data_IF_026510611085
#
_entry.id   IF_026510611085
#
_cell.length_a   1.000
_cell.length_b   1.000
_cell.length_c   1.000
_cell.angle_alpha   90.00
_cell.angle_beta   90.00
_cell.angle_gamma   90.00
#
_symmetry.space_group_name_H-M   'P 1'
#
loop_
_entity.id
_entity.type
_entity.pdbx_description
1 polymer ?
#
# COMPACT_ATOMS: atom_id res chain seq x y z
N UNK A 1 2.64 23.47 8.31
CA UNK A 1 2.86 21.95 8.63
C UNK A 1 2.55 21.55 6.63
N UNK A 2 3.30 20.89 6.21
CA UNK A 2 3.12 20.42 5.07
C UNK A 2 2.85 19.69 5.04
N UNK A 3 1.37 18.94 5.03
CA UNK A 3 0.84 17.70 4.47
C UNK A 3 1.87 17.41 2.89
N UNK A 4 2.18 16.89 2.82
CA UNK A 4 2.55 16.08 1.60
C UNK A 4 0.97 15.63 0.88
N UNK A 5 0.80 15.92 0.48
CA UNK A 5 -0.89 15.80 -0.59
C UNK A 5 -0.33 14.57 -1.55
N UNK A 6 -0.63 13.68 -1.08
CA UNK A 6 -0.98 12.54 -1.65
C UNK A 6 -1.44 12.33 -3.34
N UNK A 7 -1.31 11.76 -4.20
CA UNK A 7 -1.98 12.18 -5.43
C UNK A 7 -3.19 11.13 -5.32
N UNK A 8 -4.41 11.70 -6.45
CA UNK A 8 -5.88 11.46 -5.98
C UNK A 8 -5.48 9.93 -6.32
N UNK A 9 -6.15 8.92 -5.18
CA UNK A 9 -5.94 7.58 -5.04
C UNK A 9 -5.28 6.81 -4.27
N UNK A 10 -4.61 7.59 -3.67
CA UNK A 10 -3.46 7.50 -2.26
C UNK A 10 -4.28 8.15 -0.70
N UNK A 11 -3.72 7.58 0.08
CA UNK A 11 -3.29 8.43 1.22
C UNK A 11 -2.36 8.26 2.28
N UNK A 12 -1.73 9.09 2.95
CA UNK A 12 -0.50 8.93 3.84
C UNK A 12 -0.49 8.04 4.85
N UNK A 13 -0.01 7.54 4.79
CA UNK A 13 0.72 6.48 6.56
C UNK A 13 1.92 6.89 6.68
N UNK A 14 1.82 6.60 8.37
CA UNK A 14 2.84 7.12 9.04
C UNK A 14 3.65 5.46 8.77
N UNK A 15 5.14 5.16 8.59
CA UNK A 15 6.04 4.00 9.41
C UNK A 15 7.13 4.51 10.18
N UNK A 16 7.37 3.71 10.90
CA UNK A 16 8.61 3.17 11.80
C UNK A 16 9.91 2.44 10.76
N UNK A 17 10.58 3.22 10.31
CA UNK A 17 11.57 3.02 9.87
C UNK A 17 11.82 1.94 8.23
N UNK A 18 11.12 2.80 7.47
CA UNK A 18 10.70 2.61 5.84
C UNK A 18 12.46 1.60 4.99
N UNK A 19 13.45 1.61 5.67
CA UNK A 19 14.30 1.09 5.29
C UNK A 19 14.07 -1.00 5.90
N UNK A 20 13.40 -0.82 6.98
CA UNK A 20 13.61 -2.15 7.82
C UNK A 20 12.89 -3.01 6.76
N UNK A 21 11.75 -2.31 6.13
CA UNK A 21 10.53 -3.47 5.85
C UNK A 21 10.44 -2.66 4.15
N UNK A 22 10.80 -2.94 3.13
CA UNK A 22 11.02 -2.79 1.82
C UNK A 22 9.49 -3.53 0.99
N UNK A 23 8.50 -3.97 2.19
CA UNK A 23 7.56 -4.64 0.90
C UNK A 23 6.09 -4.60 2.58
N UNK A 24 5.99 -4.42 3.62
CA UNK A 24 5.38 -4.78 4.76
C UNK A 24 4.35 -3.42 5.26
N UNK A 25 4.40 -2.23 4.87
CA UNK A 25 3.59 -1.33 5.60
C UNK A 25 2.01 -1.02 4.24
N UNK A 26 1.18 -2.26 4.32
CA UNK A 26 -0.24 -1.53 3.69
C UNK A 26 -0.18 -1.61 2.45
N UNK A 27 0.47 -1.38 1.55
CA UNK A 27 0.08 -1.31 -0.13
C UNK A 27 0.08 -2.49 -0.76
N UNK A 28 -0.68 -2.92 -1.25
CA UNK A 28 -1.03 -3.66 -2.64
C UNK A 28 -0.25 -3.44 -3.63
N UNK A 29 0.10 -4.47 -4.35
CA UNK A 29 0.61 -4.37 -5.71
C UNK A 29 0.38 -5.65 -6.42
N UNK A 30 0.32 -5.91 -7.59
CA UNK A 30 -0.33 -6.50 -8.45
C UNK A 30 -0.01 -7.55 -8.25
N UNK A 31 1.82 -8.21 -8.06
CA UNK A 31 2.39 -9.21 -7.54
C UNK A 31 1.72 -9.51 -6.37
N UNK A 32 1.61 -8.96 -5.05
CA UNK A 32 1.06 -8.96 -3.73
C UNK A 32 0.14 -8.42 -3.23
N UNK A 33 -1.26 -8.64 -3.88
CA UNK A 33 -2.30 -7.47 -3.04
C UNK A 33 -2.63 -7.75 -2.30
N UNK A 34 -2.26 -8.48 -1.39
CA UNK A 34 -2.50 -8.51 0.84
C UNK A 34 -1.55 -8.35 1.12
N UNK A 35 -0.70 -6.93 0.87
CA UNK A 35 0.73 -7.42 1.72
C UNK A 35 0.82 -6.96 3.31
N UNK A 36 1.61 -7.89 4.09
CA UNK A 36 1.33 -7.97 5.32
C UNK A 36 0.75 -6.98 5.96
N UNK A 37 -0.11 -7.71 7.17
CA UNK A 37 -0.64 -6.50 8.37
C UNK A 37 0.43 -6.02 8.96
N UNK A 38 0.11 -4.57 8.78
CA UNK A 38 1.15 -3.39 9.65
C UNK A 38 0.86 -3.38 10.67
N UNK A 39 0.82 -4.14 11.33
CA UNK A 39 1.53 -4.41 12.85
C UNK A 39 2.80 -3.74 13.90
N UNK A 40 3.10 -3.75 13.11
CA UNK A 40 4.82 -3.02 13.19
C UNK A 40 4.73 -1.69 12.44
N UNK A 41 3.97 -1.25 11.88
CA UNK A 41 4.29 0.08 11.20
C UNK A 41 3.49 1.25 11.76
N UNK A 42 2.78 0.95 12.77
CA UNK A 42 2.39 2.29 13.57
C UNK A 42 3.25 2.64 14.36
N UNK A 43 3.48 4.05 14.13
CA UNK A 43 3.94 5.09 14.74
C UNK A 43 3.17 5.09 15.76
N UNK A 44 3.26 5.27 17.28
CA UNK A 44 2.60 5.67 18.08
C UNK A 44 3.54 7.04 18.70
N UNK A 45 2.77 8.47 18.49
CA UNK A 45 3.02 10.07 19.23
C UNK A 45 4.07 9.81 19.90
N UNK A 46 4.02 8.55 21.25
CA UNK A 46 4.85 8.41 22.41
C UNK A 46 5.71 7.71 21.91
N UNK A 47 6.48 6.93 20.95
CA UNK A 47 7.50 6.14 20.81
C UNK A 47 8.70 7.04 20.21
N UNK A 48 8.61 8.10 20.21
CA UNK A 48 9.60 8.75 20.39
C UNK A 48 10.82 8.62 18.60
N UNK A 49 10.61 7.86 18.02
CA UNK A 49 10.94 7.22 16.71
C UNK A 49 10.64 8.34 15.45
N UNK A 50 11.54 8.74 14.59
CA UNK A 50 11.79 9.44 13.45
C UNK A 50 10.24 8.44 12.20
N UNK A 51 9.13 8.65 12.55
CA UNK A 51 8.24 8.49 11.72
C UNK A 51 8.16 8.82 10.30
N UNK A 52 8.21 8.34 9.34
CA UNK A 52 8.23 8.51 7.49
C UNK A 52 6.67 8.59 7.28
N UNK A 53 6.50 9.73 6.41
CA UNK A 53 5.12 10.10 5.88
C UNK A 53 5.15 9.22 4.44
N UNK A 54 4.18 7.99 4.32
CA UNK A 54 4.46 7.80 2.96
C UNK A 54 2.65 7.32 2.22
N UNK A 55 2.54 7.57 0.92
CA UNK A 55 1.98 7.61 0.04
C UNK A 55 1.33 6.55 -0.09
N UNK A 56 0.27 5.84 0.42
CA UNK A 56 -0.09 3.95 -0.13
C UNK A 56 -1.32 3.93 -0.57
N UNK A 57 -1.54 3.14 -1.76
CA UNK A 57 -2.86 3.85 -2.60
C UNK A 57 -4.01 3.47 -1.49
N UNK A 58 -5.53 3.91 -1.66
CA UNK A 58 -6.38 3.61 -0.94
C UNK A 58 -6.90 2.08 -0.57
N UNK A 59 -7.78 1.97 0.19
CA UNK A 59 -8.54 0.56 0.62
C UNK A 59 -8.64 -0.13 -0.66
N UNK A 60 -8.21 -1.31 -1.07
CA UNK A 60 -8.70 -1.96 -2.21
C UNK A 60 -8.26 -2.21 -3.29
N UNK A 61 -7.57 -0.99 -3.68
CA UNK A 61 -6.63 -0.87 -4.54
C UNK A 61 -5.28 -0.51 -4.49
N UNK A 62 -4.49 -1.66 -5.39
CA UNK A 62 -3.04 -1.88 -5.52
C UNK A 62 -2.51 -1.24 -6.63
N UNK A 63 -1.33 -0.97 -6.14
CA UNK A 63 0.07 -0.22 -7.20
C UNK A 63 -0.12 -0.85 -8.19
N UNK A 64 -0.29 -0.46 -9.59
CA UNK A 64 0.02 -1.54 -10.65
C UNK A 64 1.50 -1.07 -11.10
N UNK A 65 1.66 -2.06 -11.92
CA UNK A 65 3.83 -1.87 -12.45
C UNK A 65 4.03 -0.35 -13.36
N UNK A 66 2.79 0.63 -13.42
CA UNK A 66 2.84 2.24 -14.03
C UNK A 66 3.24 3.19 -12.83
N UNK A 67 2.65 2.64 -11.37
CA UNK A 67 3.35 3.42 -10.54
C UNK A 67 1.59 3.95 -9.97
N UNK A 68 0.34 3.84 -10.56
CA UNK A 68 -0.53 3.93 -10.54
C UNK A 68 -1.51 3.22 -8.90
N UNK A 69 -2.17 3.64 -8.60
CA UNK A 69 -3.32 3.13 -8.05
C UNK A 69 -4.61 2.71 -8.60
N UNK A 70 -5.10 1.16 -8.78
CA UNK A 70 -6.18 0.91 -9.28
C UNK A 70 -6.41 -0.36 -8.37
N UNK A 71 -7.65 -0.76 -9.56
CA UNK A 71 -8.33 -2.07 -8.67
C UNK A 71 -7.44 -3.41 -9.15
N UNK A 72 -7.87 -4.37 -8.36
CA UNK A 72 -7.23 -5.85 -8.29
C UNK A 72 -7.40 -6.13 -9.60
N UNK A 73 -8.63 -6.04 -10.70
CA UNK A 73 -8.99 -6.19 -12.01
C UNK A 73 -8.80 -5.95 -13.13
N UNK A 74 -7.89 -4.71 -12.76
CA UNK A 74 -7.05 -3.87 -13.41
C UNK A 74 -5.59 -4.10 -13.85
N UNK A 75 -5.19 -5.08 -12.52
CA UNK A 75 -3.98 -5.68 -12.87
C UNK A 75 -3.63 -6.72 -14.13
N UNK A 76 -2.71 -6.34 -14.82
CA UNK A 76 -2.04 -7.59 -15.94
C UNK A 76 -2.95 -8.86 -15.59
N UNK A 77 -2.89 -9.55 -16.66
CA UNK A 77 -3.26 -11.04 -16.73
C UNK A 77 -2.23 -12.06 -16.15
N UNK A 78 -1.84 -12.95 -15.49
CA UNK A 78 -0.71 -13.63 -15.10
C UNK A 78 -0.35 -13.32 -13.59
N UNK A 79 -0.90 -11.99 -13.61
CA UNK A 79 -0.91 -11.47 -12.27
C UNK A 79 -1.73 -12.20 -11.02
N UNK A 80 -1.18 -12.22 -9.55
CA UNK A 80 -1.64 -12.82 -8.28
C UNK A 80 -3.29 -11.33 -8.39
N UNK A 81 -2.87 -10.54 -8.44
CA UNK A 81 -4.21 -9.48 -8.41
C UNK A 81 -4.76 -10.08 -8.91
N UNK A 82 -5.23 -9.75 -10.45
CA UNK A 82 -5.58 -10.37 -11.67
C UNK A 82 -7.06 -11.52 -11.14
N UNK A 83 -5.84 -12.51 -10.58
CA UNK A 83 -6.59 -13.95 -10.17
C UNK A 83 -7.74 -14.00 -9.27
N UNK A 84 -6.63 -12.65 -8.23
CA UNK A 84 -7.52 -12.83 -6.58
C UNK A 84 -8.75 -11.55 -6.85
N UNK A 85 -8.81 -10.69 -7.83
CA UNK A 85 -9.87 -10.02 -8.36
C UNK A 85 -11.25 -11.11 -9.27
N UNK A 86 -10.73 -12.04 -10.09
CA UNK A 86 -11.38 -12.95 -10.42
C UNK A 86 -11.97 -14.21 -9.51
N UNK A 87 -11.43 -14.34 -8.53
CA UNK A 87 -11.99 -15.23 -7.50
C UNK A 87 -12.98 -14.70 -7.09
N UNK A 88 -12.58 -13.11 -6.53
CA UNK A 88 -14.25 -12.71 -5.92
C UNK A 88 -15.25 -12.16 -6.58
N UNK A 89 -15.33 -12.21 -8.16
CA UNK A 89 -16.26 -12.12 -9.01
C UNK A 89 -16.86 -13.61 -9.37
N UNK A 90 -16.83 -14.57 -8.67
CA UNK A 90 -17.62 -15.97 -8.69
C UNK A 90 -18.19 -15.79 -7.13
#
# INVERSE_FOLDING_TARGET
>A
LFSAECPGGERVILCRNSNSRNKSCGEGTCDDPEPQSCEDCGCRPDDYDVCQEKCVCNNGNVRQPTGECRDLSDCPVGFRGFEDARKKMK
#
